data_IF_593996804043
#
_entry.id   IF_593996804043
#
_cell.length_a   1.000
_cell.length_b   1.000
_cell.length_c   1.000
_cell.angle_alpha   90.00
_cell.angle_beta   90.00
_cell.angle_gamma   90.00
#
_symmetry.space_group_name_H-M   'P 1'
#
loop_
_entity.id
_entity.type
_entity.pdbx_description
1 polymer ?
#
# COMPACT_ATOMS: atom_id res chain seq x y z
N UNK A 1 -15.34 -32.85 -22.35
CA UNK A 1 -15.04 -33.13 -20.69
C UNK A 1 -14.42 -31.43 -20.35
N UNK A 2 -15.43 -30.21 -20.24
CA UNK A 2 -14.72 -29.01 -19.75
C UNK A 2 -14.97 -28.87 -18.12
N UNK A 3 -13.71 -28.91 -17.92
CA UNK A 3 -13.97 -28.78 -16.36
C UNK A 3 -14.19 -27.10 -15.87
N UNK A 4 -15.52 -26.86 -15.20
CA UNK A 4 -15.39 -25.69 -15.25
C UNK A 4 -14.60 -24.95 -13.85
N UNK A 5 -13.88 -24.37 -13.95
CA UNK A 5 -13.24 -23.55 -13.01
C UNK A 5 -13.72 -22.59 -12.10
N UNK A 6 -14.40 -23.02 -11.16
CA UNK A 6 -15.48 -22.61 -10.23
C UNK A 6 -14.30 -21.19 -9.67
N UNK A 7 -15.06 -20.04 -10.25
CA UNK A 7 -14.19 -18.34 -9.75
C UNK A 7 -14.29 -18.67 -8.40
N UNK A 8 -13.01 -18.63 -7.22
CA UNK A 8 -12.84 -18.09 -5.59
C UNK A 8 -14.04 -17.03 -5.27
N UNK A 9 -14.80 -17.39 -4.12
CA UNK A 9 -15.92 -16.30 -3.69
C UNK A 9 -14.89 -15.04 -3.17
N UNK A 10 -15.63 -14.05 -3.03
CA UNK A 10 -14.58 -12.82 -2.43
C UNK A 10 -14.04 -13.31 -1.13
N UNK A 11 -14.54 -13.69 0.19
CA UNK A 11 -14.04 -14.27 0.84
C UNK A 11 -12.80 -15.26 0.84
N UNK A 12 -12.65 -16.53 0.14
CA UNK A 12 -11.83 -16.82 -0.05
C UNK A 12 -10.16 -15.81 -0.71
N UNK A 13 -10.80 -14.31 -1.25
CA UNK A 13 -9.60 -13.74 -1.68
C UNK A 13 -9.12 -12.66 -1.21
N UNK A 14 -9.99 -12.99 -0.04
CA UNK A 14 -8.99 -11.35 1.04
C UNK A 14 -8.20 -12.25 1.94
N UNK A 15 -7.93 -13.31 1.55
CA UNK A 15 -6.59 -14.39 2.40
C UNK A 15 -5.43 -13.92 2.29
N UNK A 16 -4.93 -13.28 1.43
CA UNK A 16 -3.77 -13.11 1.16
C UNK A 16 -3.05 -11.38 2.19
N UNK A 17 -3.73 -11.26 3.09
CA UNK A 17 -3.45 -9.99 3.23
C UNK A 17 -3.82 -10.34 5.18
N UNK A 18 -3.99 -11.86 5.23
CA UNK A 18 -4.13 -11.73 6.84
C UNK A 18 -2.86 -11.55 7.48
N UNK A 19 -2.57 -10.65 8.21
CA UNK A 19 -1.87 -10.59 9.79
C UNK A 19 -1.44 -11.63 10.11
N UNK A 20 -1.15 -12.64 10.60
CA UNK A 20 -0.98 -13.95 11.38
C UNK A 20 -0.19 -12.81 13.03
N UNK A 21 -1.34 -13.40 13.63
CA UNK A 21 -0.72 -12.48 15.24
C UNK A 21 0.77 -13.12 15.70
N UNK A 22 1.68 -12.29 15.38
CA UNK A 22 3.17 -13.03 16.11
C UNK A 22 3.31 -12.23 17.51
N UNK A 23 3.01 -13.62 18.10
CA UNK A 23 3.13 -13.52 19.78
C UNK A 23 4.62 -13.58 19.92
N UNK A 24 5.28 -12.86 19.76
CA UNK A 24 6.61 -12.03 20.91
C UNK A 24 6.97 -10.99 20.40
N UNK A 25 7.68 -10.57 21.89
CA UNK A 25 8.62 -9.40 21.12
C UNK A 25 10.12 -9.61 21.41
N UNK A 26 10.31 -8.54 20.27
CA UNK A 26 11.62 -8.89 19.81
C UNK A 26 13.01 -8.42 20.83
N UNK A 27 13.39 -9.37 21.37
CA UNK A 27 14.68 -9.09 22.22
C UNK A 27 15.23 -7.89 22.00
N UNK A 28 15.64 -6.83 23.11
CA UNK A 28 16.28 -5.19 22.55
C UNK A 28 17.92 -5.58 22.88
N UNK A 29 18.41 -7.15 21.84
CA UNK A 29 19.89 -6.83 22.20
C UNK A 29 20.23 -7.54 21.25
N UNK A 30 20.44 -6.32 20.18
CA UNK A 30 21.38 -7.12 19.07
C UNK A 30 21.96 -5.73 18.58
N UNK A 31 23.70 -6.11 18.39
CA UNK A 31 24.71 -4.94 18.62
C UNK A 31 24.24 -4.15 17.71
N UNK A 32 24.80 -2.64 17.67
CA UNK A 32 24.93 -1.36 17.02
C UNK A 32 25.67 -1.54 15.80
N UNK A 33 24.99 -1.49 14.73
CA UNK A 33 25.20 -1.57 13.50
C UNK A 33 25.61 -0.68 12.98
N UNK A 34 27.07 -0.06 12.01
CA UNK A 34 26.89 0.84 10.94
C UNK A 34 26.26 0.95 10.02
N UNK A 35 25.34 1.40 9.97
CA UNK A 35 24.40 1.97 8.83
C UNK A 35 25.16 2.93 8.10
N UNK A 36 24.91 2.51 6.69
CA UNK A 36 25.55 3.00 5.79
C UNK A 36 24.33 4.12 5.63
N UNK A 37 24.83 5.16 5.68
CA UNK A 37 24.27 6.97 6.04
C UNK A 37 23.47 7.07 4.61
N UNK A 38 22.04 7.21 4.69
CA UNK A 38 21.18 7.85 4.05
C UNK A 38 21.46 8.98 4.20
N UNK A 39 22.40 10.09 3.08
CA UNK A 39 22.70 11.35 3.24
C UNK A 39 21.74 12.29 3.41
N UNK A 40 20.56 11.95 2.73
CA UNK A 40 19.02 12.48 3.45
C UNK A 40 18.28 12.77 4.71
N UNK A 41 19.56 11.54 5.53
CA UNK A 41 18.42 11.04 6.62
C UNK A 41 18.61 12.62 7.84
N UNK A 42 18.10 12.79 8.33
CA UNK A 42 17.96 13.56 9.46
C UNK A 42 17.98 12.83 11.22
N UNK A 43 19.17 13.20 11.72
CA UNK A 43 19.27 12.36 12.97
C UNK A 43 17.59 13.26 14.20
N UNK A 44 17.36 12.48 14.67
CA UNK A 44 15.79 12.96 15.57
C UNK A 44 16.33 12.13 16.69
N UNK A 45 16.52 12.53 17.83
CA UNK A 45 16.49 11.45 19.38
C UNK A 45 18.07 10.22 19.22
N UNK A 46 18.80 11.00 18.26
CA UNK A 46 19.81 9.68 18.16
C UNK A 46 18.86 8.70 16.64
N UNK A 47 17.94 8.73 16.49
CA UNK A 47 17.49 7.59 14.96
C UNK A 47 17.59 8.49 14.09
N UNK A 48 17.79 8.03 13.08
CA UNK A 48 17.91 8.23 11.43
C UNK A 48 16.51 8.06 11.18
N UNK A 49 16.49 9.14 10.49
CA UNK A 49 15.10 9.36 9.67
C UNK A 49 14.74 10.27 8.07
N UNK A 50 14.85 9.58 7.67
CA UNK A 50 14.51 9.90 6.20
C UNK A 50 13.92 11.49 5.71
N UNK A 51 14.40 12.45 4.93
CA UNK A 51 14.84 13.88 4.97
C UNK A 51 12.84 14.05 4.53
N UNK A 52 12.41 13.24 4.50
CA UNK A 52 10.92 13.49 4.20
C UNK A 52 10.08 12.63 4.52
N UNK A 53 10.47 11.85 5.43
CA UNK A 53 9.47 10.96 6.56
C UNK A 53 9.47 12.04 8.29
N UNK A 54 8.37 11.71 8.57
CA UNK A 54 8.22 11.97 10.02
C UNK A 54 8.48 10.73 11.07
N UNK A 55 8.45 9.38 10.74
CA UNK A 55 9.48 8.22 11.62
C UNK A 55 10.67 7.82 10.84
N UNK A 56 11.12 6.98 11.65
CA UNK A 56 12.37 6.40 11.07
C UNK A 56 11.31 5.06 10.07
N UNK A 57 12.71 4.10 9.50
CA UNK A 57 12.23 3.50 8.82
C UNK A 57 12.17 2.14 9.32
N UNK A 58 12.95 1.73 10.73
CA UNK A 58 12.83 0.78 11.06
C UNK A 58 11.21 0.89 11.86
N UNK A 59 10.60 -0.93 11.78
CA UNK A 59 10.11 -1.32 12.61
C UNK A 59 8.95 -0.84 11.44
N UNK A 60 8.89 0.05 10.62
CA UNK A 60 8.35 -0.16 9.51
C UNK A 60 7.80 -1.36 8.73
N UNK A 61 6.12 -1.31 8.59
CA UNK A 61 5.59 -2.55 7.63
C UNK A 61 6.11 -2.05 6.14
N UNK A 62 6.71 -3.38 5.35
CA UNK A 62 7.17 -3.13 3.72
C UNK A 62 6.77 -4.71 3.07
N UNK A 63 6.18 -4.09 1.77
CA UNK A 63 5.76 -5.62 1.28
C UNK A 63 6.82 -5.57 0.06
N UNK A 64 6.66 -7.08 -0.45
CA UNK A 64 7.45 -7.31 -1.95
C UNK A 64 6.35 -6.50 -2.72
N UNK A 65 6.72 -5.48 -3.89
CA UNK A 65 6.38 -4.76 -4.94
C UNK A 65 6.50 -5.56 -6.13
N UNK A 66 7.21 -7.21 -6.31
CA UNK A 66 7.42 -7.24 -7.51
C UNK A 66 6.98 -8.66 -7.78
N UNK A 67 6.35 -9.07 -8.38
CA UNK A 67 6.07 -11.07 -8.91
C UNK A 67 6.99 -11.76 -8.24
N UNK A 68 7.97 -11.71 -8.51
CA UNK A 68 9.22 -12.44 -7.69
C UNK A 68 10.41 -11.46 -6.91
N UNK A 69 10.30 -11.81 -5.89
CA UNK A 69 11.72 -10.92 -5.32
C UNK A 69 12.63 -11.96 -4.49
N UNK A 70 14.28 -11.50 -4.42
CA UNK A 70 14.93 -12.22 -3.71
C UNK A 70 15.42 -11.71 -2.85
N UNK A 71 15.61 -12.61 -1.78
CA UNK A 71 16.02 -12.00 -0.28
C UNK A 71 17.43 -12.74 0.18
N UNK A 72 18.37 -11.53 0.19
CA UNK A 72 19.92 -12.18 -0.38
C UNK A 72 20.23 -12.26 1.25
N UNK A 73 21.00 -12.83 1.27
CA UNK A 73 22.05 -13.21 3.06
C UNK A 73 22.55 -11.38 3.05
N UNK A 74 23.39 -11.03 2.34
CA UNK A 74 24.05 -10.00 2.03
C UNK A 74 23.49 -8.95 1.28
N UNK A 75 23.52 -7.33 1.68
CA UNK A 75 22.96 -6.35 0.42
C UNK A 75 24.16 -6.25 -0.45
N UNK A 76 23.99 -7.40 -1.40
CA UNK A 76 24.20 -7.26 -2.75
C UNK A 76 23.83 -8.28 -3.52
N UNK A 77 23.46 -7.73 -4.79
CA UNK A 77 22.07 -9.13 -5.72
C UNK A 77 23.58 -10.16 -6.00
N UNK A 78 24.55 -10.42 -5.68
CA UNK A 78 25.50 -11.51 -5.54
C UNK A 78 25.45 -13.03 -5.00
N UNK A 79 25.44 -12.38 -3.25
CA UNK A 79 24.91 -12.93 -2.20
C UNK A 79 24.00 -14.14 -2.05
N UNK A 80 24.33 -15.15 -1.53
CA UNK A 80 23.26 -16.58 -1.48
C UNK A 80 21.77 -16.04 -0.98
N UNK A 81 21.04 -16.17 -1.93
CA UNK A 81 19.60 -16.23 -2.25
C UNK A 81 18.84 -17.05 -0.87
N UNK A 82 18.47 -16.24 0.39
CA UNK A 82 17.74 -16.82 1.32
C UNK A 82 16.48 -17.46 0.90
N UNK A 83 15.94 -16.94 0.15
CA UNK A 83 14.15 -17.05 0.08
C UNK A 83 13.68 -15.70 -1.14
N UNK A 84 12.35 -16.84 -1.92
CA UNK A 84 12.04 -16.06 -2.98
C UNK A 84 10.44 -15.44 -2.30
N UNK A 85 9.96 -14.48 -2.35
CA UNK A 85 8.82 -13.59 -1.81
C UNK A 85 7.92 -13.35 -3.10
N UNK A 86 6.95 -13.07 -2.99
CA UNK A 86 6.05 -13.05 -4.47
C UNK A 86 4.93 -11.78 -3.75
N UNK A 87 4.53 -11.15 -4.88
CA UNK A 87 4.44 -9.81 -4.71
C UNK A 87 2.98 -10.05 -3.55
N UNK A 88 3.27 -8.63 -2.93
CA UNK A 88 2.34 -8.65 -1.50
C UNK A 88 3.20 -9.15 -0.56
N UNK A 89 3.50 -10.03 0.04
CA UNK A 89 4.94 -10.88 0.94
C UNK A 89 5.22 -9.38 1.79
N UNK A 90 4.53 -9.32 2.95
CA UNK A 90 4.47 -8.72 3.74
C UNK A 90 6.07 -8.85 5.45
N UNK A 91 6.94 -8.01 5.47
CA UNK A 91 8.10 -8.00 6.06
C UNK A 91 8.24 -6.50 6.88
N UNK A 92 8.78 -6.23 8.05
CA UNK A 92 9.08 -5.20 8.92
C UNK A 92 10.64 -5.16 8.21
N UNK A 93 10.85 -3.87 8.24
CA UNK A 93 12.20 -3.00 7.88
C UNK A 93 12.90 -3.19 8.97
N UNK A 94 14.16 -3.16 9.04
CA UNK A 94 15.07 -3.28 10.13
C UNK A 94 16.15 -2.19 9.84
N UNK A 95 16.75 -2.25 8.49
CA UNK A 95 17.42 -0.80 8.20
C UNK A 95 17.25 -0.56 7.05
N UNK A 96 18.03 0.91 6.43
CA UNK A 96 18.37 0.55 4.79
C UNK A 96 19.86 0.77 5.06
N UNK A 97 20.15 0.55 4.13
CA UNK A 97 22.11 -0.18 3.60
C UNK A 97 21.84 0.47 1.43
N UNK A 98 21.93 1.93 1.74
CA UNK A 98 22.05 1.80 -0.05
C UNK A 98 20.69 1.86 -0.82
N UNK A 99 21.22 0.92 -1.84
CA UNK A 99 19.63 -0.22 -2.57
C UNK A 99 19.32 -0.75 -1.69
N UNK A 100 19.58 -1.39 -0.38
CA UNK A 100 19.14 -2.30 0.15
C UNK A 100 18.29 -2.10 1.51
N UNK A 101 17.35 -3.00 1.90
CA UNK A 101 16.74 -3.00 3.07
C UNK A 101 16.81 -4.25 3.69
N UNK A 102 17.60 -4.26 4.81
CA UNK A 102 17.77 -5.51 5.75
C UNK A 102 15.68 -5.65 6.38
N UNK A 103 15.80 -6.83 6.34
CA UNK A 103 14.03 -6.86 6.67
C UNK A 103 13.60 -8.21 7.47
N UNK A 104 12.88 -8.38 8.75
CA UNK A 104 12.28 -9.69 9.18
C UNK A 104 11.13 -9.97 8.44
N UNK A 105 10.63 -11.06 8.13
CA UNK A 105 10.13 -11.65 7.17
C UNK A 105 9.35 -12.44 8.93
N UNK A 106 7.81 -12.46 8.49
CA UNK A 106 6.80 -12.94 9.83
C UNK A 106 7.58 -14.17 10.27
N UNK A 107 8.36 -15.47 10.10
CA UNK A 107 8.44 -16.38 10.48
C UNK A 107 9.84 -16.25 11.01
N UNK A 108 10.21 -14.61 11.27
CA UNK A 108 11.95 -14.39 11.54
C UNK A 108 12.77 -14.87 10.72
N UNK A 109 12.77 -14.76 9.32
CA UNK A 109 13.91 -15.15 8.47
C UNK A 109 13.93 -13.68 8.73
N UNK A 110 15.51 -13.10 8.94
CA UNK A 110 16.41 -12.28 8.09
C UNK A 110 17.04 -12.19 7.07
N UNK A 111 16.88 -10.75 6.40
CA UNK A 111 17.46 -10.84 4.79
C UNK A 111 17.51 -9.74 4.27
N UNK A 112 18.40 -9.46 2.91
CA UNK A 112 18.11 -8.21 2.39
C UNK A 112 17.30 -8.34 1.20
N UNK A 113 16.37 -7.20 0.70
CA UNK A 113 15.70 -6.62 -0.16
C UNK A 113 16.05 -5.09 -0.68
N UNK A 114 16.08 -5.81 -2.45
CA UNK A 114 16.15 -4.73 -3.26
C UNK A 114 14.98 -3.07 -2.74
N UNK A 115 15.39 -1.79 -2.00
CA UNK A 115 14.58 -1.11 -1.55
C UNK A 115 13.46 -0.37 -2.93
N UNK A 116 14.29 -0.43 -3.94
CA UNK A 116 13.28 0.57 -5.65
C UNK A 116 11.89 -0.43 -5.59
N UNK A 117 12.13 -2.31 -5.60
CA UNK A 117 10.91 -2.52 -5.62
C UNK A 117 10.51 -3.47 -4.63
N UNK A 118 9.97 -2.37 -3.36
CA UNK A 118 9.47 -2.91 -2.16
C UNK A 118 8.62 -1.60 -1.84
N UNK A 119 7.29 -1.41 -1.53
CA UNK A 119 6.44 -1.32 -0.85
C UNK A 119 6.76 -0.91 0.36
N UNK A 120 6.31 0.03 0.82
CA UNK A 120 5.94 0.62 2.14
C UNK A 120 4.70 0.73 2.90
N UNK A 121 4.14 0.95 4.25
CA UNK A 121 2.76 1.44 4.68
C UNK A 121 3.11 2.83 4.99
N UNK A 122 2.51 3.65 4.61
CA UNK A 122 2.75 5.33 4.68
C UNK A 122 2.27 5.97 6.06
N UNK A 123 1.28 4.96 6.53
CA UNK A 123 1.36 5.64 7.88
C UNK A 123 2.16 5.46 9.01
N UNK A 124 2.89 4.22 8.89
CA UNK A 124 4.27 3.77 9.65
C UNK A 124 4.92 4.62 9.30
N UNK A 125 5.30 5.71 8.88
CA UNK A 125 6.47 7.02 8.53
C UNK A 125 6.07 8.29 8.32
N UNK A 126 4.55 8.55 8.13
CA UNK A 126 4.06 9.42 7.54
C UNK A 126 2.60 9.95 8.16
N UNK A 127 2.70 9.46 9.71
CA UNK A 127 1.09 9.81 10.19
C UNK A 127 0.67 10.59 10.54
N UNK A 128 1.73 12.53 9.93
CA UNK A 128 0.26 13.17 9.88
C UNK A 128 -0.53 13.47 8.57
N UNK A 129 -0.83 12.39 7.42
CA UNK A 129 -1.47 12.44 6.58
C UNK A 129 -2.64 11.73 7.29
N UNK A 130 -4.15 12.16 6.65
CA UNK A 130 -5.10 11.23 6.95
C UNK A 130 -5.22 10.37 6.06
N UNK A 131 -5.65 9.28 6.55
CA UNK A 131 -5.77 7.90 5.70
C UNK A 131 -7.67 7.53 5.94
N UNK A 132 -8.07 7.26 4.97
CA UNK A 132 -9.12 6.99 4.88
C UNK A 132 -9.51 5.94 3.62
N UNK A 133 -10.04 5.10 3.67
CA UNK A 133 -9.98 4.02 2.57
C UNK A 133 -11.26 3.37 2.54
N UNK A 134 -12.59 3.95 2.26
CA UNK A 134 -13.68 3.56 2.24
C UNK A 134 -14.20 1.95 1.58
N UNK A 135 -13.05 1.49 0.38
CA UNK A 135 -13.25 0.16 -0.33
C UNK A 135 -12.57 -0.59 0.61
N UNK A 136 -12.06 -0.46 2.44
CA UNK A 136 -11.90 -1.52 3.23
C UNK A 136 -12.74 -1.30 4.43
N UNK A 137 -13.85 -0.86 4.08
CA UNK A 137 -15.47 -0.39 5.11
C UNK A 137 -16.72 -0.19 4.05
N UNK A 138 -17.04 0.40 3.65
CA UNK A 138 -18.13 0.52 2.74
C UNK A 138 -17.36 1.86 1.36
N UNK A 139 -17.67 1.17 0.41
CA UNK A 139 -17.28 1.33 -0.78
C UNK A 139 -17.88 2.32 -1.31
N UNK A 140 -17.57 3.76 -1.59
CA UNK A 140 -17.91 4.89 -2.86
C UNK A 140 -18.35 5.01 -4.04
N UNK A 141 -17.64 3.45 -4.60
CA UNK A 141 -17.70 3.59 -5.63
C UNK A 141 -19.13 4.03 -6.59
N UNK A 142 -18.99 4.84 -7.25
CA UNK A 142 -20.29 4.85 -8.62
C UNK A 142 -20.07 4.88 -9.76
N UNK A 143 -21.24 4.51 -10.28
CA UNK A 143 -20.98 5.08 -11.70
C UNK A 143 -22.24 5.66 -12.22
N UNK A 144 -21.49 6.96 -12.81
CA UNK A 144 -22.76 8.13 -13.43
C UNK A 144 -23.47 8.76 -11.93
N UNK A 145 -22.76 8.76 -10.67
CA UNK A 145 -24.16 9.02 -9.85
C UNK A 145 -24.74 7.89 -9.42
N UNK A 146 -24.75 6.27 -10.25
CA UNK A 146 -25.62 5.21 -9.48
C UNK A 146 -25.01 4.03 -8.88
N UNK A 147 -25.44 3.82 -7.42
CA UNK A 147 -24.84 2.80 -7.06
C UNK A 147 -24.69 1.78 -7.75
N UNK A 148 -23.45 0.44 -7.70
CA UNK A 148 -23.37 -0.06 -8.19
C UNK A 148 -23.73 -1.39 -7.05
N UNK A 149 -24.67 -2.25 -7.60
CA UNK A 149 -25.11 -3.75 -7.33
C UNK A 149 -23.71 -4.66 -6.46
N UNK A 150 -23.63 -4.90 -4.94
CA UNK A 150 -22.27 -5.80 -4.67
C UNK A 150 -21.16 -4.86 -4.65
N UNK A 151 -21.43 -3.34 -4.86
CA UNK A 151 -20.09 -2.85 -4.64
C UNK A 151 -20.49 -1.80 -3.46
N UNK A 152 -21.13 -0.38 -4.19
CA UNK A 152 -21.51 0.72 -3.16
C UNK A 152 -22.38 0.30 -1.90
N UNK A 153 -21.52 0.64 -0.91
CA UNK A 153 -21.55 0.13 0.33
C UNK A 153 -21.32 -0.94 0.94
N UNK A 154 -20.31 -1.55 0.37
CA UNK A 154 -19.57 -2.96 0.75
C UNK A 154 -18.06 -2.76 0.64
N UNK A 155 -17.91 -3.66 1.60
CA UNK A 155 -16.24 -3.71 1.99
C UNK A 155 -15.65 -4.50 0.78
N UNK A 156 -14.63 -3.81 0.12
CA UNK A 156 -14.16 -5.06 -0.76
C UNK A 156 -13.13 -5.81 -0.56
N UNK A 157 -12.56 -5.24 0.17
CA UNK A 157 -11.14 -6.02 0.92
C UNK A 157 -10.66 -5.92 2.36
N UNK A 158 -9.92 -6.67 2.76
CA UNK A 158 -9.30 -6.22 3.96
C UNK A 158 -8.20 -4.73 4.18
N UNK A 159 -8.28 -4.03 4.90
CA UNK A 159 -7.36 -2.73 4.91
C UNK A 159 -7.27 -1.61 6.18
N UNK A 160 -8.04 -2.42 7.24
CA UNK A 160 -7.95 -1.89 8.41
C UNK A 160 -7.71 -3.05 9.28
N UNK A 161 -6.37 -3.05 9.54
CA UNK A 161 -5.85 -3.19 11.06
C UNK A 161 -5.32 -2.16 12.22
N UNK A 162 -5.24 -3.27 13.20
CA UNK A 162 -4.67 -2.18 14.33
C UNK A 162 -2.81 -2.17 13.85
N UNK A 163 -2.20 -0.74 13.92
CA UNK A 163 -1.15 -0.66 13.97
C UNK A 163 -0.22 -0.86 15.16
N UNK A 164 0.25 -1.53 16.08
CA UNK A 164 1.11 -1.61 16.86
C UNK A 164 2.35 0.00 17.06
N UNK A 165 2.39 -0.04 15.71
CA UNK A 165 3.40 1.37 15.56
C UNK A 165 2.80 2.33 16.26
N UNK A 166 1.58 2.76 15.65
CA UNK A 166 0.92 3.76 16.10
C UNK A 166 -0.34 3.72 17.20
N UNK A 167 -0.48 2.63 17.32
CA UNK A 167 -1.01 2.06 19.00
C UNK A 167 -2.54 2.37 18.61
N UNK A 168 -2.75 2.42 17.08
CA UNK A 168 -4.28 1.96 17.24
C UNK A 168 -4.93 1.85 15.57
N UNK A 169 -5.81 1.67 15.32
CA UNK A 169 -6.29 0.98 14.11
C UNK A 169 -6.13 2.06 13.14
N UNK A 170 -5.30 1.32 11.91
CA UNK A 170 -4.96 2.43 10.70
C UNK A 170 -5.28 1.49 9.53
N UNK A 171 -5.44 2.11 8.49
CA UNK A 171 -5.30 1.71 7.06
C UNK A 171 -4.32 1.39 6.59
N UNK A 172 -4.09 0.54 6.10
CA UNK A 172 -2.96 -0.61 4.88
C UNK A 172 -2.65 0.43 3.95
N UNK A 173 -1.80 1.35 3.80
CA UNK A 173 -1.16 2.22 2.52
C UNK A 173 0.03 1.66 1.89
N UNK A 174 -0.19 1.09 1.04
CA UNK A 174 1.65 0.37 0.57
C UNK A 174 1.30 1.02 -0.59
N UNK A 175 2.62 1.83 -1.08
CA UNK A 175 3.11 2.17 -2.08
C UNK A 175 4.97 2.19 -2.31
N UNK A 176 5.30 2.69 -3.53
CA UNK A 176 6.22 1.91 -3.56
C UNK A 176 7.23 3.01 -2.82
N UNK A 177 8.40 2.43 -2.45
CA UNK A 177 9.61 3.13 -1.49
C UNK A 177 9.42 4.78 -2.47
N UNK A 178 9.98 5.06 -3.64
CA UNK A 178 10.54 6.03 -4.33
C UNK A 178 9.38 6.81 -4.60
N UNK A 179 7.67 6.76 -4.59
CA UNK A 179 6.90 7.27 -4.68
C UNK A 179 6.22 7.87 -2.81
N UNK A 180 6.47 6.65 -1.69
CA UNK A 180 6.67 7.38 -0.67
C UNK A 180 7.46 8.67 -0.12
N UNK A 181 8.69 8.56 -0.78
CA UNK A 181 9.32 9.86 -0.34
C UNK A 181 9.24 11.07 -0.93
N UNK A 182 8.42 11.31 -1.72
CA UNK A 182 7.51 11.70 -3.15
C UNK A 182 6.06 12.70 -2.19
N UNK A 183 5.66 11.55 -1.59
CA UNK A 183 4.23 11.83 -1.13
C UNK A 183 4.71 12.59 0.57
N UNK A 184 6.16 12.55 0.97
CA UNK A 184 6.82 13.02 2.37
C UNK A 184 6.76 14.37 1.93
N UNK A 185 7.67 14.48 0.72
CA UNK A 185 7.85 15.90 0.20
C UNK A 185 6.41 16.14 0.29
N UNK A 186 5.48 15.76 -0.62
CA UNK A 186 3.98 16.38 -0.70
C UNK A 186 3.68 17.02 0.79
N UNK A 187 3.55 16.22 1.33
CA UNK A 187 2.81 16.27 2.54
C UNK A 187 3.33 17.36 3.48
N UNK A 188 4.79 17.40 3.54
CA UNK A 188 5.59 18.80 3.95
C UNK A 188 5.39 19.89 3.49
N UNK A 189 4.90 20.01 2.31
CA UNK A 189 4.78 21.48 1.91
C UNK A 189 3.41 22.03 1.64
N UNK A 190 1.96 20.46 1.93
CA UNK A 190 1.02 21.18 2.16
C UNK A 190 0.76 21.61 3.67
N UNK A 191 1.03 20.89 4.52
CA UNK A 191 1.67 21.42 6.08
C UNK A 191 2.13 22.84 5.93
N UNK A 192 2.66 23.77 5.28
CA UNK A 192 3.72 24.55 5.43
C UNK A 192 2.15 25.76 4.99
N UNK A 193 1.45 25.31 3.65
CA UNK A 193 0.39 25.96 3.32
C UNK A 193 -0.99 25.83 4.31
N UNK A 194 -0.93 25.40 5.32
CA UNK A 194 -1.83 25.07 6.20
C UNK A 194 -2.77 23.90 5.77
N UNK A 195 -2.61 23.05 4.85
CA UNK A 195 -3.50 22.04 4.42
C UNK A 195 -2.96 20.73 4.90
N UNK A 196 -3.06 19.75 4.39
CA UNK A 196 -2.91 18.65 5.17
C UNK A 196 -3.31 17.10 3.61
N UNK A 197 -2.84 16.62 3.43
CA UNK A 197 -2.82 15.49 2.24
C UNK A 197 -3.87 14.17 3.34
N UNK A 198 -4.75 14.01 2.10
CA UNK A 198 -5.90 13.17 2.79
C UNK A 198 -5.61 12.14 1.40
N UNK A 199 -5.72 10.54 1.85
CA UNK A 199 -5.11 9.61 1.12
C UNK A 199 -6.25 8.97 1.16
N UNK A 200 -6.86 8.47 -0.34
CA UNK A 200 -7.87 7.83 0.14
C UNK A 200 -7.71 5.96 -0.31
N UNK A 201 -6.80 5.91 -1.33
CA UNK A 201 -6.37 4.83 -1.43
C UNK A 201 -5.00 5.10 -2.52
N UNK A 202 -4.19 3.69 -2.11
CA UNK A 202 -2.86 3.66 -3.11
C UNK A 202 -3.04 2.32 -3.51
N UNK A 203 -2.34 0.99 -3.20
CA UNK A 203 -2.52 0.18 -3.39
C UNK A 203 -4.04 -0.67 -3.50
N UNK A 204 -4.36 -1.20 -4.87
CA UNK A 204 -6.07 -1.61 -5.00
C UNK A 204 -5.43 -2.72 -5.29
N UNK A 205 -6.39 -4.12 -5.05
CA UNK A 205 -5.75 -5.55 -5.49
C UNK A 205 -6.49 -5.61 -6.85
N UNK A 206 -5.78 -6.36 -7.84
CA UNK A 206 -6.21 -6.65 -9.01
C UNK A 206 -7.33 -7.08 -9.29
N UNK A 207 -7.92 -7.84 -8.26
CA UNK A 207 -9.20 -8.68 -8.08
C UNK A 207 -10.40 -7.71 -8.17
N UNK A 208 -10.02 -6.97 -6.66
CA UNK A 208 -11.05 -5.50 -6.91
C UNK A 208 -11.47 -4.69 -7.74
N UNK A 209 -10.27 -4.34 -8.55
CA UNK A 209 -10.31 -3.46 -9.88
C UNK A 209 -11.32 -4.24 -10.93
N UNK A 210 -11.25 -5.32 -11.04
CA UNK A 210 -11.98 -6.46 -11.86
C UNK A 210 -13.39 -6.32 -11.57
N UNK A 211 -13.66 -6.78 -10.16
CA UNK A 211 -14.84 -6.94 -9.73
C UNK A 211 -15.67 -5.97 -9.96
N UNK A 212 -15.57 -4.79 -9.75
CA UNK A 212 -15.62 -3.07 -9.73
C UNK A 212 -15.72 -2.87 -11.47
N UNK A 213 -14.96 -3.10 -12.17
CA UNK A 213 -15.37 -3.28 -13.45
C UNK A 213 -16.35 -4.01 -14.17
N UNK A 214 -16.47 -4.86 -13.50
CA UNK A 214 -17.78 -6.69 -13.96
C UNK A 214 -18.87 -6.27 -13.74
N UNK A 215 -18.78 -5.62 -12.55
CA UNK A 215 -20.26 -4.90 -11.54
C UNK A 215 -20.63 -3.13 -12.25
N UNK A 216 -20.02 -2.55 -12.93
CA UNK A 216 -20.04 -1.32 -13.68
C UNK A 216 -20.55 -1.66 -14.95
N UNK A 217 -19.82 -2.75 -15.70
CA UNK A 217 -20.50 -3.63 -16.70
C UNK A 217 -22.13 -4.33 -16.87
N UNK A 218 -22.41 -4.77 -16.01
CA UNK A 218 -23.12 -5.64 -15.51
C UNK A 218 -24.31 -4.45 -15.40
N UNK A 219 -24.39 -3.63 -14.58
CA UNK A 219 -24.85 -2.56 -14.86
C UNK A 219 -25.29 -2.01 -15.89
N UNK A 220 -24.39 -1.06 -17.21
CA UNK A 220 -24.62 -0.77 -18.32
C UNK A 220 -25.22 -1.68 -19.34
N UNK A 221 -25.22 -2.98 -19.59
CA UNK A 221 -26.06 -4.10 -20.21
C UNK A 221 -27.24 -3.87 -19.66
N UNK A 222 -27.77 -2.76 -18.41
CA UNK A 222 -29.20 -3.17 -18.43
C UNK A 222 -29.76 -1.46 -18.56
N UNK A 223 -28.63 -0.67 -18.61
CA UNK A 223 -29.01 1.22 -18.77
C UNK A 223 -28.52 1.59 -19.89
N UNK A 224 -28.96 1.90 -21.15
CA UNK A 224 -28.87 2.16 -22.05
C UNK A 224 -27.77 3.71 -22.42
N UNK A 225 -28.26 4.65 -21.30
CA UNK A 225 -27.33 6.10 -21.40
C UNK A 225 -26.23 5.61 -20.34
N UNK A 226 -25.99 4.84 -19.90
CA UNK A 226 -25.11 4.25 -18.56
C UNK A 226 -23.85 3.88 -19.75
N UNK A 227 -24.45 2.50 -20.48
CA UNK A 227 -23.68 2.11 -21.73
C UNK A 227 -23.20 3.06 -22.72
N UNK A 228 -24.08 4.02 -22.93
CA UNK A 228 -23.35 5.14 -23.82
C UNK A 228 -21.85 6.30 -23.30
N UNK A 229 -22.15 6.55 -21.96
CA UNK A 229 -21.87 7.53 -21.57
C UNK A 229 -20.58 6.52 -20.86
N UNK A 230 -20.41 5.09 -20.62
CA UNK A 230 -19.04 4.33 -20.78
C UNK A 230 -18.49 4.67 -21.44
N UNK A 231 -18.73 4.23 -22.84
CA UNK A 231 -18.27 4.49 -23.73
C UNK A 231 -18.01 5.83 -24.95
N UNK A 232 -18.48 6.99 -24.02
CA UNK A 232 -18.19 8.01 -24.78
C UNK A 232 -16.77 8.57 -25.09
N UNK A 233 -16.09 8.65 -25.76
CA UNK A 233 -15.10 9.77 -25.88
C UNK A 233 -13.97 9.78 -24.69
N UNK A 234 -13.66 10.63 -24.41
CA UNK A 234 -12.47 10.91 -23.09
C UNK A 234 -13.12 9.90 -21.85
N UNK A 235 -13.97 9.45 -21.52
CA UNK A 235 -15.07 9.46 -20.37
C UNK A 235 -15.52 7.77 -20.36
N UNK A 236 -14.57 7.29 -21.59
CA UNK A 236 -14.43 5.97 -21.50
C UNK A 236 -13.92 5.20 -20.35
N UNK A 237 -14.58 4.16 -19.87
CA UNK A 237 -14.45 3.27 -18.76
C UNK A 237 -12.56 2.80 -18.50
N UNK A 238 -12.45 2.99 -19.60
CA UNK A 238 -10.83 2.25 -19.70
C UNK A 238 -9.60 2.95 -19.32
N UNK A 239 -10.33 4.95 -19.11
CA UNK A 239 -9.35 5.35 -18.45
C UNK A 239 -9.24 5.18 -17.12
N UNK A 240 -10.65 5.47 -16.39
CA UNK A 240 -10.82 4.73 -14.81
C UNK A 240 -10.28 3.46 -14.34
N UNK A 241 -10.88 2.42 -14.79
CA UNK A 241 -10.72 1.00 -14.49
C UNK A 241 -9.74 0.23 -16.31
N UNK A 242 -8.60 -0.06 -15.55
CA UNK A 242 -8.04 -0.69 -16.96
C UNK A 242 -8.34 -2.13 -16.80
N UNK A 243 -8.27 -2.59 -17.43
CA UNK A 243 -8.28 -4.12 -17.65
C UNK A 243 -6.80 -4.54 -17.26
N UNK A 244 -5.60 -4.03 -17.86
CA UNK A 244 -4.45 -4.29 -16.83
C UNK A 244 -3.56 -4.48 -15.99
N UNK A 245 -2.67 -4.65 -15.32
CA UNK A 245 -1.86 -4.04 -14.57
C UNK A 245 -2.10 -2.83 -14.14
N UNK A 246 -2.34 -1.75 -13.49
CA UNK A 246 -2.88 -0.55 -13.13
C UNK A 246 -1.50 -0.14 -12.57
N UNK A 247 -1.35 1.67 -12.69
CA UNK A 247 -0.37 2.32 -11.27
C UNK A 247 -0.55 1.79 -9.94
N UNK A 248 -1.74 1.40 -9.73
CA UNK A 248 -2.33 1.16 -7.79
C UNK A 248 -1.69 -0.18 -7.75
N UNK A 249 -1.53 -1.09 -8.76
CA UNK A 249 -1.29 -2.38 -8.39
C UNK A 249 0.86 -2.44 -8.57
N UNK A 250 0.91 -1.27 -9.07
CA UNK A 250 2.37 -1.13 -8.90
C UNK A 250 2.60 -0.04 -7.98
N UNK A 251 1.83 0.51 -6.97
CA UNK A 251 2.10 1.07 -5.91
C UNK A 251 2.87 2.43 -6.16
N UNK A 252 2.16 2.92 -7.79
CA UNK A 252 3.15 4.23 -7.95
C UNK A 252 1.60 5.33 -8.40
N UNK A 253 0.63 4.62 -7.96
CA UNK A 253 -0.51 5.84 -7.51
C UNK A 253 -1.23 5.91 -6.59
N UNK A 254 -1.98 6.91 -6.14
CA UNK A 254 -2.79 6.98 -4.94
C UNK A 254 -4.17 7.99 -5.64
N UNK A 255 -5.18 7.96 -4.97
CA UNK A 255 -6.07 8.40 -4.74
C UNK A 255 -6.03 9.43 -3.40
N UNK A 256 -6.07 10.86 -3.95
CA UNK A 256 -6.06 11.62 -2.99
C UNK A 256 -6.44 13.12 -3.13
N UNK A 257 -6.68 13.73 -2.00
CA UNK A 257 -6.98 15.15 -2.29
C UNK A 257 -6.52 16.20 -0.54
N UNK A 258 -6.56 17.11 -0.98
CA UNK A 258 -6.03 17.88 0.13
C UNK A 258 -7.26 18.41 1.25
N UNK A 259 -7.33 18.94 2.53
CA UNK A 259 -7.84 19.02 3.68
C UNK A 259 -6.97 20.31 4.65
N UNK A 260 -8.56 21.29 4.40
CA UNK A 260 -7.43 22.72 5.26
C UNK A 260 -7.67 22.52 6.50
N UNK A 261 -6.19 22.56 7.06
CA UNK A 261 -6.56 22.26 8.57
C UNK A 261 -7.26 23.65 9.19
N UNK A 262 -7.57 23.41 10.13
CA UNK A 262 -9.22 24.86 10.36
C UNK A 262 -8.36 24.79 12.34
N UNK A 263 -8.14 25.91 12.77
CA UNK A 263 -7.82 25.69 14.70
C UNK A 263 -9.54 25.50 14.57
N UNK A 264 -9.33 24.21 15.91
CA UNK A 264 -10.76 24.02 16.29
C UNK A 264 -10.12 24.57 17.81
N UNK A 265 -11.11 26.17 17.90
CA UNK A 265 -11.00 26.78 19.21
C UNK A 265 -11.41 26.07 19.91
#
# INVERSE_FOLDING_TARGET
>A
LLTCCQNPTVEERAVSWQQQEVSDPVSETGPMWNAALDDNAVLRDGIRVPQNFELPLEGSTGFAGAAVMLLYERPDGTSTVLRRLAAGDMFYIRQESGAYWQVCLLDGTVGWLENELCMINLPDVLPSIVYENPNAKASIFKTCGKDIEGITGQKLYDGLFYNQRLGRDEYLMPINYAMAKKVGAAQKNALKAGDCLKIVETFRPYEVQMLVKDAVYAKARMDKELMTALNKGAWNIGWFITTSLSNHQRGVAMDTTLLRITEQT
#
